data_IF_984551959004
#
_entry.id   IF_984551959004
#
_cell.length_a   1.000
_cell.length_b   1.000
_cell.length_c   1.000
_cell.angle_alpha   90.00
_cell.angle_beta   90.00
_cell.angle_gamma   90.00
#
_symmetry.space_group_name_H-M   'P 1'
#
loop_
_entity.id
_entity.type
_entity.pdbx_description
1 polymer ?
#
# COMPACT_ATOMS: atom_id res chain seq x y z
N UNK A 1 15.24 -21.73 -17.72
CA UNK A 1 13.98 -21.49 -18.55
C UNK A 1 13.25 -21.61 -19.86
N UNK A 2 12.51 -22.20 -19.78
CA UNK A 2 12.49 -22.49 -21.46
C UNK A 2 11.64 -20.98 -22.41
N UNK A 3 11.59 -20.80 -23.77
CA UNK A 3 11.33 -19.97 -24.31
C UNK A 3 10.17 -19.50 -24.15
N UNK A 4 9.21 -20.72 -24.19
CA UNK A 4 7.74 -20.61 -24.07
C UNK A 4 7.45 -19.39 -22.87
N UNK A 5 8.44 -19.10 -21.65
CA UNK A 5 7.87 -17.99 -20.57
C UNK A 5 8.38 -16.98 -20.82
N UNK A 6 9.41 -16.51 -21.92
CA UNK A 6 10.09 -15.05 -22.21
C UNK A 6 8.90 -14.85 -23.73
N UNK A 7 8.39 -15.83 -24.30
CA UNK A 7 7.01 -15.72 -24.94
C UNK A 7 6.28 -15.04 -24.61
N UNK A 8 5.62 -16.09 -23.50
CA UNK A 8 4.18 -15.22 -22.35
C UNK A 8 4.74 -13.92 -22.00
N UNK A 9 5.87 -13.80 -21.49
CA UNK A 9 6.38 -12.10 -21.16
C UNK A 9 6.15 -11.23 -22.12
N UNK A 10 6.64 -11.29 -23.17
CA UNK A 10 6.31 -10.62 -24.74
C UNK A 10 5.04 -9.51 -24.81
N UNK A 11 4.24 -11.15 -24.89
CA UNK A 11 3.22 -11.41 -25.27
C UNK A 11 2.30 -10.15 -24.15
N UNK A 12 2.37 -10.55 -22.69
CA UNK A 12 1.76 -9.64 -21.76
C UNK A 12 2.41 -8.16 -21.70
N UNK A 13 3.97 -7.74 -21.67
CA UNK A 13 3.81 -6.51 -22.97
C UNK A 13 3.30 -5.98 -23.68
N UNK A 14 3.22 -6.70 -24.97
CA UNK A 14 2.30 -6.03 -25.49
C UNK A 14 0.85 -5.73 -25.34
N UNK A 15 0.18 -6.64 -24.37
CA UNK A 15 -1.39 -6.56 -23.99
C UNK A 15 -1.23 -5.68 -23.01
N UNK A 16 0.31 -5.66 -22.37
CA UNK A 16 0.16 -4.45 -21.23
C UNK A 16 -0.28 -2.74 -21.76
N UNK A 17 0.09 -2.92 -23.47
CA UNK A 17 0.31 -1.45 -24.06
C UNK A 17 -0.68 -0.88 -24.21
N UNK A 18 -1.51 -0.07 -23.49
CA UNK A 18 -2.67 0.89 -23.67
C UNK A 18 -2.53 1.78 -23.83
N UNK A 19 -3.98 2.71 -24.33
CA UNK A 19 -3.56 3.95 -24.34
C UNK A 19 -3.06 5.21 -23.33
N UNK A 20 -2.79 5.08 -22.19
CA UNK A 20 -1.67 5.64 -21.13
C UNK A 20 -0.45 5.16 -21.52
N UNK A 21 -0.22 4.06 -21.63
CA UNK A 21 1.45 3.27 -21.92
C UNK A 21 1.69 4.15 -23.03
N UNK A 22 0.81 3.94 -24.10
CA UNK A 22 1.85 4.38 -25.71
C UNK A 22 1.74 5.79 -25.09
N UNK A 23 0.68 6.81 -24.56
CA UNK A 23 0.89 7.98 -24.21
C UNK A 23 1.98 8.46 -23.51
N UNK A 24 2.19 7.80 -22.67
CA UNK A 24 3.85 8.26 -21.77
C UNK A 24 4.71 7.68 -22.48
N UNK A 25 4.93 6.73 -23.32
CA UNK A 25 6.16 6.88 -23.93
C UNK A 25 6.30 7.50 -25.53
N UNK A 26 5.36 8.43 -25.51
CA UNK A 26 5.11 9.62 -26.53
C UNK A 26 5.33 11.16 -26.26
N UNK A 27 5.21 11.02 -25.10
CA UNK A 27 5.07 12.67 -23.80
C UNK A 27 6.56 12.56 -23.56
N UNK A 28 6.73 11.26 -22.70
CA UNK A 28 8.21 11.16 -21.64
C UNK A 28 9.60 12.05 -22.63
N UNK A 29 9.62 13.23 -22.34
CA UNK A 29 11.14 13.82 -22.90
C UNK A 29 12.30 13.63 -22.01
N UNK A 30 12.14 12.82 -20.83
CA UNK A 30 13.31 12.13 -20.40
C UNK A 30 13.71 13.41 -19.56
N UNK A 31 13.20 14.09 -18.74
CA UNK A 31 13.87 15.41 -18.24
C UNK A 31 14.19 15.13 -17.04
N UNK A 32 14.49 13.75 -16.30
CA UNK A 32 14.75 13.48 -14.85
C UNK A 32 14.12 13.57 -14.07
N UNK A 33 13.27 14.40 -13.74
CA UNK A 33 12.45 15.06 -12.40
C UNK A 33 12.18 13.96 -11.66
N UNK A 34 11.33 12.95 -12.28
CA UNK A 34 11.17 11.86 -11.56
C UNK A 34 12.11 10.84 -10.71
N UNK A 35 13.47 10.92 -11.08
CA UNK A 35 14.43 10.55 -10.42
C UNK A 35 14.62 10.74 -9.41
N UNK A 36 14.54 12.44 -9.12
CA UNK A 36 14.45 13.20 -7.81
C UNK A 36 13.50 13.25 -7.10
N UNK A 37 12.30 12.55 -7.05
CA UNK A 37 11.62 12.54 -6.43
C UNK A 37 11.43 10.51 -6.09
N UNK A 38 12.50 10.34 -6.70
CA UNK A 38 12.39 8.30 -6.24
C UNK A 38 13.43 7.83 -5.15
N UNK A 39 13.07 7.47 -3.85
CA UNK A 39 13.79 6.97 -2.48
C UNK A 39 15.17 6.48 -3.02
N UNK A 40 14.42 5.74 -3.70
CA UNK A 40 15.70 4.49 -3.96
C UNK A 40 17.05 5.25 -4.86
N UNK A 41 16.75 5.79 -5.97
CA UNK A 41 17.49 6.92 -6.59
C UNK A 41 18.53 7.61 -5.59
N UNK A 42 17.36 8.85 -5.02
CA UNK A 42 17.76 10.10 -4.27
C UNK A 42 19.16 9.46 -3.23
N UNK A 43 19.08 8.09 -2.71
CA UNK A 43 19.67 7.48 -1.66
C UNK A 43 20.63 6.98 -1.84
N UNK A 44 20.66 6.65 -3.29
CA UNK A 44 21.86 5.52 -3.87
C UNK A 44 23.14 6.09 -4.79
N UNK A 45 22.25 7.17 -5.69
CA UNK A 45 22.50 7.89 -6.76
C UNK A 45 22.68 7.18 -7.92
N UNK A 46 22.52 5.79 -7.21
CA UNK A 46 22.74 5.00 -8.60
C UNK A 46 21.34 4.90 -9.94
N UNK A 47 21.84 5.65 -11.07
CA UNK A 47 21.24 5.54 -12.45
C UNK A 47 20.28 4.22 -12.81
N UNK A 48 20.65 3.23 -12.23
CA UNK A 48 19.39 1.81 -12.77
C UNK A 48 18.41 2.11 -11.60
N UNK A 49 18.47 2.89 -10.55
CA UNK A 49 17.06 3.12 -9.59
C UNK A 49 16.38 3.86 -10.10
N UNK A 50 16.49 4.54 -11.34
CA UNK A 50 15.76 5.93 -11.98
C UNK A 50 14.72 5.13 -12.55
N UNK A 51 13.55 6.12 -12.13
CA UNK A 51 12.15 5.41 -12.38
C UNK A 51 12.07 5.29 -14.22
N UNK A 52 12.64 5.77 -14.95
CA UNK A 52 12.52 5.65 -15.96
C UNK A 52 13.49 4.51 -16.97
N UNK A 53 14.40 4.31 -16.03
CA UNK A 53 15.51 3.02 -16.45
C UNK A 53 14.29 1.61 -16.03
N UNK A 54 13.30 1.64 -15.16
CA UNK A 54 12.78 0.52 -14.80
C UNK A 54 12.04 0.49 -15.78
N UNK A 55 11.35 0.79 -16.38
CA UNK A 55 10.53 0.74 -17.92
C UNK A 55 11.19 0.33 -18.97
N UNK A 56 13.03 -0.48 -18.95
CA UNK A 56 12.93 0.14 -20.15
C UNK A 56 12.53 -1.47 -20.84
N UNK A 57 12.60 -2.48 -20.65
CA UNK A 57 11.81 -3.73 -21.12
C UNK A 57 10.68 -3.00 -22.20
N UNK A 58 9.35 -2.65 -21.52
CA UNK A 58 8.48 -2.29 -21.93
C UNK A 58 8.54 -1.56 -22.97
N UNK A 59 9.44 -0.52 -22.60
CA UNK A 59 9.59 0.41 -23.65
C UNK A 59 10.48 -0.43 -25.06
N UNK A 60 11.71 -1.48 -25.17
CA UNK A 60 11.66 -1.88 -26.22
C UNK A 60 10.36 -2.57 -26.84
N UNK A 61 9.61 -3.87 -25.71
CA UNK A 61 8.46 -4.19 -27.09
C UNK A 61 7.59 -2.86 -27.84
N UNK A 62 7.31 -1.45 -27.07
CA UNK A 62 6.40 -0.63 -27.17
C UNK A 62 7.58 -0.08 -28.88
N UNK A 63 8.42 0.18 -28.76
CA UNK A 63 9.36 0.72 -29.91
C UNK A 63 9.33 -0.12 -30.95
N UNK A 64 9.30 -1.31 -30.90
CA UNK A 64 9.54 -2.91 -32.00
C UNK A 64 7.95 -2.94 -32.20
N UNK A 65 7.06 -2.97 -31.77
CA UNK A 65 5.95 -3.17 -31.75
C UNK A 65 4.54 -2.18 -32.62
N UNK A 66 4.77 -0.59 -32.11
CA UNK A 66 4.23 0.18 -32.32
C UNK A 66 4.78 1.66 -33.16
N UNK A 67 6.10 1.65 -33.14
CA UNK A 67 6.71 2.74 -33.55
C UNK A 67 7.13 2.20 -35.56
N UNK A 68 7.03 3.20 -36.24
CA UNK A 68 7.29 2.93 -37.99
C UNK A 68 8.73 2.43 -37.53
N UNK A 69 9.29 2.71 -37.12
CA UNK A 69 11.07 2.65 -37.18
C UNK A 69 11.76 1.79 -36.44
N UNK A 70 10.73 1.47 -35.69
CA UNK A 70 10.98 0.31 -34.86
C UNK A 70 10.79 -1.25 -35.21
N UNK A 71 9.51 -1.06 -35.95
CA UNK A 71 8.93 -2.45 -36.47
C UNK A 71 9.80 -2.39 -37.77
N UNK A 72 10.42 -1.05 -38.85
CA UNK A 72 11.04 -1.35 -39.64
C UNK A 72 12.61 -2.33 -38.80
N UNK A 73 13.30 -1.61 -38.10
CA UNK A 73 14.39 -2.05 -37.62
C UNK A 73 13.84 -3.68 -37.45
N UNK A 74 13.13 -3.94 -36.86
CA UNK A 74 12.72 -5.35 -36.35
C UNK A 74 12.72 -6.13 -37.36
N UNK A 75 11.78 -5.85 -38.26
CA UNK A 75 11.49 -6.32 -39.52
C UNK A 75 13.00 -6.85 -40.29
N UNK A 76 14.49 -5.82 -40.48
CA UNK A 76 15.28 -6.27 -40.67
C UNK A 76 16.21 -6.64 -39.63
N UNK A 77 15.64 -7.32 -38.67
CA UNK A 77 17.14 -7.98 -38.03
C UNK A 77 18.03 -6.94 -36.87
N UNK A 78 17.56 -6.13 -37.30
CA UNK A 78 18.62 -4.54 -36.32
C UNK A 78 17.75 -4.12 -35.06
N UNK A 79 16.60 -4.76 -34.51
CA UNK A 79 16.74 -4.43 -33.25
C UNK A 79 17.07 -5.44 -32.16
N UNK A 80 17.88 -5.20 -30.81
CA UNK A 80 17.85 -5.78 -29.96
C UNK A 80 16.64 -6.45 -29.11
N UNK A 81 16.33 -7.65 -29.52
CA UNK A 81 15.10 -8.15 -28.57
C UNK A 81 15.25 -8.42 -27.27
N UNK A 82 14.38 -8.51 -26.69
CA UNK A 82 14.51 -8.84 -25.38
C UNK A 82 14.60 -10.50 -24.77
N UNK A 83 15.38 -10.18 -24.46
CA UNK A 83 15.90 -11.84 -23.34
C UNK A 83 15.89 -12.19 -22.21
N UNK A 84 15.36 -13.67 -21.85
CA UNK A 84 15.32 -13.41 -20.28
C UNK A 84 16.70 -12.88 -19.34
N UNK A 85 17.83 -13.38 -20.01
CA UNK A 85 18.73 -12.26 -18.67
C UNK A 85 18.61 -10.78 -18.97
N UNK A 86 18.01 -10.41 -19.70
CA UNK A 86 17.37 -8.52 -19.70
C UNK A 86 16.30 -8.97 -18.80
N UNK A 87 15.07 -9.61 -18.11
CA UNK A 87 14.17 -9.56 -17.72
C UNK A 87 14.78 -10.18 -16.43
N UNK A 88 15.97 -10.74 -15.71
CA UNK A 88 16.15 -11.61 -14.59
C UNK A 88 17.11 -10.03 -14.22
N UNK A 89 17.76 -9.55 -15.22
CA UNK A 89 18.30 -8.06 -14.64
C UNK A 89 17.62 -7.16 -13.96
N UNK A 90 16.00 -7.16 -14.66
CA UNK A 90 15.04 -6.10 -14.35
C UNK A 90 14.27 -6.08 -13.54
N UNK A 91 14.26 -7.47 -13.16
CA UNK A 91 13.66 -8.50 -11.27
C UNK A 91 13.59 -7.17 -10.37
N UNK A 92 15.01 -7.55 -10.24
CA UNK A 92 15.52 -6.17 -9.18
C UNK A 92 15.10 -5.49 -8.94
N UNK A 93 15.18 -4.61 -10.27
CA UNK A 93 14.78 -2.97 -10.43
C UNK A 93 13.26 -3.12 -10.22
N UNK A 94 12.42 -3.71 -10.45
CA UNK A 94 11.12 -3.21 -11.07
C UNK A 94 10.62 -3.50 -9.20
N UNK A 95 10.67 -4.90 -8.81
CA UNK A 95 9.73 -5.22 -7.43
C UNK A 95 11.08 -4.98 -6.23
N UNK A 96 11.91 -4.84 -6.22
CA UNK A 96 12.96 -4.79 -4.69
C UNK A 96 13.46 -2.96 -4.80
N UNK A 97 13.21 -2.56 -5.85
CA UNK A 97 13.24 -1.00 -5.30
C UNK A 97 12.36 -0.08 -6.01
N UNK A 98 10.76 -0.18 -6.36
CA UNK A 98 9.50 0.14 -6.33
C UNK A 98 8.85 -0.28 -5.46
N UNK A 99 8.20 0.19 -4.44
CA UNK A 99 7.25 0.93 -3.86
C UNK A 99 6.05 0.76 -4.22
N UNK A 100 5.88 1.28 -5.36
CA UNK A 100 4.23 1.53 -6.09
C UNK A 100 3.75 3.12 -5.44
N UNK A 101 4.62 4.12 -4.58
CA UNK A 101 4.58 5.39 -4.01
C UNK A 101 4.03 5.99 -5.03
N UNK A 102 3.80 6.48 -6.10
CA UNK A 102 3.60 7.46 -7.07
C UNK A 102 4.52 8.97 -6.51
N UNK A 103 5.52 8.66 -5.98
CA UNK A 103 6.27 10.40 -5.86
C UNK A 103 6.37 11.33 -7.19
N UNK A 104 6.93 10.02 -7.84
CA UNK A 104 7.30 9.95 -9.23
C UNK A 104 6.57 10.46 -10.04
N UNK A 105 4.95 9.77 -10.27
CA UNK A 105 4.40 10.56 -10.71
C UNK A 105 3.66 11.96 -10.49
N UNK A 106 3.72 12.25 -9.30
CA UNK A 106 3.42 13.50 -8.98
C UNK A 106 3.87 14.98 -9.24
N UNK A 107 5.41 14.10 -9.15
CA UNK A 107 6.53 15.40 -9.92
C UNK A 107 6.77 15.57 -11.32
N UNK A 108 5.54 14.57 -12.02
CA UNK A 108 6.04 14.66 -13.58
C UNK A 108 5.36 15.98 -14.32
N UNK A 109 6.31 16.63 -14.83
CA UNK A 109 5.62 17.86 -15.68
C UNK A 109 4.66 18.14 -16.57
N UNK A 110 4.48 16.61 -17.19
CA UNK A 110 3.96 16.01 -18.34
C UNK A 110 2.50 15.37 -17.44
N UNK A 111 2.95 15.24 -16.21
CA UNK A 111 1.71 14.70 -15.96
C UNK A 111 1.40 12.71 -15.95
N UNK A 112 2.15 12.28 -16.03
CA UNK A 112 2.30 10.61 -16.60
C UNK A 112 2.18 10.31 -15.15
N UNK A 113 1.48 8.92 -15.33
CA UNK A 113 1.23 7.90 -13.66
C UNK A 113 2.51 6.79 -14.09
N UNK A 114 4.09 7.43 -13.68
CA UNK A 114 4.45 6.22 -13.60
C UNK A 114 4.62 4.73 -12.92
N UNK A 115 3.79 5.24 -11.92
CA UNK A 115 3.35 4.29 -10.81
C UNK A 115 2.71 3.36 -11.48
N UNK A 116 1.47 3.70 -12.67
CA UNK A 116 0.70 2.62 -13.34
C UNK A 116 2.19 1.80 -14.46
N UNK A 117 2.71 2.87 -15.14
CA UNK A 117 3.91 2.06 -15.74
C UNK A 117 4.39 0.89 -15.42
N UNK A 118 5.15 1.02 -13.78
CA UNK A 118 5.51 -0.01 -13.30
C UNK A 118 4.60 -0.91 -12.94
N UNK A 119 3.04 -0.42 -12.62
CA UNK A 119 2.41 -2.09 -12.78
C UNK A 119 2.39 -2.18 -13.79
N UNK A 120 2.47 -2.36 -15.23
CA UNK A 120 2.31 -2.54 -16.44
C UNK A 120 3.54 -3.42 -16.97
N UNK A 121 4.69 -2.99 -16.38
CA UNK A 121 5.78 -3.67 -16.33
C UNK A 121 5.54 -5.10 -15.98
N UNK A 122 5.32 -5.20 -14.35
CA UNK A 122 4.95 -6.20 -13.48
C UNK A 122 4.34 -7.03 -13.94
N UNK A 123 3.22 -6.76 -15.31
CA UNK A 123 2.29 -7.53 -15.82
C UNK A 123 3.21 -8.99 -16.35
N UNK A 124 4.12 -7.93 -17.70
CA UNK A 124 5.03 -8.89 -18.49
C UNK A 124 6.25 -9.54 -17.78
N UNK A 125 6.65 -8.88 -16.90
CA UNK A 125 7.19 -9.52 -15.52
C UNK A 125 7.20 -11.17 -14.62
N UNK A 126 5.80 -10.79 -14.53
CA UNK A 126 5.01 -11.87 -13.62
C UNK A 126 4.77 -12.82 -14.78
N UNK A 127 4.03 -12.55 -15.76
CA UNK A 127 3.87 -13.55 -16.93
C UNK A 127 4.98 -14.70 -17.46
N UNK A 128 6.45 -13.62 -17.54
CA UNK A 128 7.47 -14.41 -18.02
C UNK A 128 7.94 -15.28 -16.66
N UNK A 129 7.22 -15.57 -15.39
CA UNK A 129 8.17 -15.86 -14.34
C UNK A 129 9.11 -14.92 -13.79
N UNK A 130 9.56 -14.12 -13.96
CA UNK A 130 10.64 -13.06 -13.20
C UNK A 130 9.65 -12.12 -12.09
N UNK A 131 9.22 -12.74 -11.17
CA UNK A 131 8.83 -12.10 -10.24
C UNK A 131 9.23 -13.12 -8.46
N UNK A 132 9.57 -12.39 -7.98
CA UNK A 132 10.39 -12.36 -6.30
C UNK A 132 9.61 -13.47 -6.01
N UNK A 133 10.25 -15.06 -5.41
CA UNK A 133 9.91 -16.16 -4.98
C UNK A 133 8.98 -15.48 -3.59
N UNK A 134 9.22 -14.51 -2.63
CA UNK A 134 8.35 -13.91 -1.32
C UNK A 134 7.37 -13.63 -1.82
N UNK A 135 7.16 -12.88 -3.11
CA UNK A 135 6.09 -12.19 -3.32
C UNK A 135 5.30 -13.55 -4.07
N UNK A 136 5.20 -14.08 -4.44
CA UNK A 136 5.00 -15.71 -5.43
C UNK A 136 4.28 -16.26 -4.39
N UNK A 137 4.82 -16.57 -3.28
CA UNK A 137 4.56 -17.19 -1.84
C UNK A 137 3.66 -16.36 -0.99
N UNK A 138 3.59 -14.81 -1.53
CA UNK A 138 2.36 -14.33 -0.31
C UNK A 138 0.86 -14.03 -0.89
N UNK A 139 1.22 -14.14 -2.77
CA UNK A 139 -0.06 -14.40 -3.52
C UNK A 139 -0.54 -15.63 -3.78
N UNK A 140 0.23 -16.36 -3.45
CA UNK A 140 -0.52 -17.78 -3.65
C UNK A 140 -1.12 -17.66 -2.32
N UNK A 141 -0.68 -17.66 -1.20
CA UNK A 141 -1.32 -17.85 0.35
C UNK A 141 -2.92 -16.91 0.39
N UNK A 142 -2.83 -15.37 -0.75
CA UNK A 142 -3.93 -14.71 -0.06
C UNK A 142 -5.14 -15.38 -1.41
N UNK A 143 -4.64 -16.16 -2.64
CA UNK A 143 -5.30 -16.70 -3.15
C UNK A 143 -5.86 -17.90 -2.65
N UNK A 144 -5.10 -18.81 -1.95
CA UNK A 144 -5.43 -20.06 -1.39
C UNK A 144 -6.10 -19.87 0.28
N UNK A 145 -5.82 -19.23 0.82
CA UNK A 145 -6.53 -19.18 2.71
C UNK A 145 -6.88 -17.68 2.23
N UNK A 146 -7.04 -16.34 1.60
CA UNK A 146 -7.49 -15.28 1.87
C UNK A 146 -6.70 -14.26 2.90
N UNK A 147 -5.41 -14.43 3.10
CA UNK A 147 -4.33 -13.73 3.41
C UNK A 147 -2.81 -14.01 2.80
N UNK A 148 -2.25 -13.24 2.70
CA UNK A 148 -0.47 -13.12 1.74
C UNK A 148 0.21 -14.20 2.82
N UNK A 149 0.04 -13.22 4.24
CA UNK A 149 0.94 -14.01 5.37
C UNK A 149 0.58 -15.59 5.99
N UNK A 150 -0.95 -15.90 5.60
CA UNK A 150 -1.13 -17.20 5.83
C UNK A 150 -2.03 -17.17 7.03
N UNK A 151 -2.50 -16.03 7.35
CA UNK A 151 -3.50 -15.99 8.89
C UNK A 151 -4.90 -16.48 8.46
N UNK A 152 -5.30 -17.44 9.28
CA UNK A 152 -6.35 -18.34 9.34
C UNK A 152 -7.76 -17.52 9.93
N UNK A 153 -8.87 -17.84 9.79
CA UNK A 153 -9.95 -17.66 10.51
C UNK A 153 -10.03 -18.49 12.11
N UNK A 154 -9.29 -19.30 12.39
CA UNK A 154 -8.80 -19.67 13.54
C UNK A 154 -8.09 -18.56 14.59
N UNK A 155 -7.15 -18.35 13.86
CA UNK A 155 -6.16 -17.37 14.11
C UNK A 155 -6.83 -16.08 14.70
N UNK A 156 -7.75 -15.37 13.80
CA UNK A 156 -8.76 -13.52 14.08
C UNK A 156 -9.51 -13.92 15.09
N UNK A 157 -10.16 -15.79 14.97
CA UNK A 157 -10.80 -15.72 16.42
C UNK A 157 -10.29 -15.80 17.74
N UNK A 158 -9.22 -16.20 17.64
CA UNK A 158 -7.88 -16.68 18.79
C UNK A 158 -7.89 -14.77 19.45
N UNK A 159 -7.65 -14.30 18.62
CA UNK A 159 -7.29 -12.70 18.64
C UNK A 159 -8.19 -11.78 19.31
N UNK A 160 -9.87 -11.68 18.47
CA UNK A 160 -10.90 -11.41 18.71
C UNK A 160 -11.26 -12.05 20.49
N UNK A 161 -11.13 -13.38 20.58
CA UNK A 161 -11.73 -13.87 21.83
C UNK A 161 -10.70 -13.19 23.26
N UNK A 162 -9.19 -12.93 22.92
CA UNK A 162 -8.34 -11.91 23.77
C UNK A 162 -8.75 -10.88 23.54
N UNK A 163 -9.00 -9.99 22.33
CA UNK A 163 -9.44 -8.34 22.80
C UNK A 163 -10.83 -8.32 24.02
N UNK A 164 -11.55 -9.37 23.35
CA UNK A 164 -12.94 -9.44 24.11
C UNK A 164 -12.60 -9.47 25.86
N UNK A 165 -12.03 -10.67 26.02
CA UNK A 165 -11.18 -10.71 27.60
C UNK A 165 -10.82 -9.75 28.37
N UNK A 166 -9.83 -8.78 27.24
CA UNK A 166 -9.17 -7.85 28.04
C UNK A 166 -9.73 -6.62 28.03
N UNK A 167 -10.75 -6.33 27.12
CA UNK A 167 -11.54 -5.14 27.35
C UNK A 167 -12.98 -5.08 27.56
N UNK A 168 -13.20 -6.23 27.71
CA UNK A 168 -14.61 -6.80 27.90
C UNK A 168 -15.82 -6.13 26.78
N UNK A 169 -14.98 -5.79 25.56
CA UNK A 169 -16.42 -5.46 24.34
C UNK A 169 -16.06 -6.79 23.20
N UNK A 170 -17.23 -6.77 22.73
CA UNK A 170 -17.57 -7.49 22.24
C UNK A 170 -17.07 -6.85 20.62
N UNK A 171 -16.59 -7.85 19.64
CA UNK A 171 -15.92 -7.54 18.74
C UNK A 171 -16.87 -8.41 17.22
N UNK A 172 -17.91 -8.25 16.86
CA UNK A 172 -18.99 -8.66 15.95
C UNK A 172 -18.45 -9.11 14.75
N UNK A 173 -18.92 -10.65 14.72
CA UNK A 173 -18.41 -10.94 13.09
C UNK A 173 -19.68 -11.31 12.63
N UNK A 174 -19.66 -11.51 11.07
CA UNK A 174 -20.71 -11.81 10.74
C UNK A 174 -22.48 -11.42 11.23
N UNK A 175 -22.93 -10.08 11.29
CA UNK A 175 -23.69 -8.97 11.59
C UNK A 175 -23.99 -8.61 10.39
N UNK A 176 -25.20 -9.24 10.10
CA UNK A 176 -26.05 -9.04 9.04
C UNK A 176 -26.60 -7.65 9.03
N UNK A 177 -26.56 -6.82 8.06
CA UNK A 177 -27.44 -5.47 8.08
C UNK A 177 -26.99 -4.75 8.97
N UNK A 178 -25.59 -4.47 9.54
CA UNK A 178 -24.43 -4.08 10.28
C UNK A 178 -24.27 -2.82 9.00
N UNK A 179 -24.14 -1.63 9.53
CA UNK A 179 -23.62 -0.11 8.50
C UNK A 179 -22.48 -0.23 7.82
N UNK A 180 -21.36 -1.13 9.17
CA UNK A 180 -19.81 -1.19 8.26
C UNK A 180 -19.34 -2.39 8.69
N UNK A 181 -18.66 -3.02 7.58
CA UNK A 181 -18.17 -4.21 7.34
C UNK A 181 -15.96 -3.55 7.70
N UNK A 182 -15.98 -3.50 8.85
CA UNK A 182 -14.68 -3.71 8.82
C UNK A 182 -13.12 -4.78 8.34
N UNK A 183 -12.52 -4.38 7.52
CA UNK A 183 -11.08 -4.81 6.98
C UNK A 183 -10.60 -5.03 8.09
N UNK A 184 -9.82 -5.85 7.92
CA UNK A 184 -8.21 -6.05 8.80
C UNK A 184 -7.30 -6.41 7.85
N UNK A 185 -5.75 -5.77 8.17
CA UNK A 185 -4.52 -6.64 7.35
C UNK A 185 -4.05 -7.82 8.42
N UNK A 186 -3.35 -8.37 7.60
CA UNK A 186 -2.57 -9.99 8.27
C UNK A 186 -1.80 -9.10 9.79
N UNK A 187 -0.71 -7.39 8.86
CA UNK A 187 -0.32 -6.95 10.17
C UNK A 187 -1.36 -6.73 11.72
N UNK A 188 -1.81 -6.05 11.20
CA UNK A 188 -3.06 -5.75 12.57
C UNK A 188 -3.61 -6.86 13.16
N UNK A 189 -3.33 -8.41 12.67
CA UNK A 189 -4.14 -9.67 13.40
C UNK A 189 -2.83 -9.97 14.20
N UNK A 190 -1.65 -10.10 13.70
CA UNK A 190 -0.28 -10.93 14.25
C UNK A 190 0.30 -10.19 14.73
N UNK A 191 0.66 -9.20 14.67
CA UNK A 191 1.92 -7.72 15.23
C UNK A 191 1.13 -6.69 15.70
N UNK A 192 -0.27 -6.24 15.91
CA UNK A 192 -1.08 -5.20 16.48
C UNK A 192 -2.27 -5.63 16.71
N UNK A 193 -1.92 -6.53 17.20
CA UNK A 193 -3.55 -7.06 18.17
C UNK A 193 -5.05 -5.77 18.78
N UNK A 194 -3.71 -5.01 19.41
CA UNK A 194 -4.55 -3.96 19.60
C UNK A 194 -5.47 -3.01 19.26
N UNK A 195 -5.34 -2.70 18.27
CA UNK A 195 -5.77 -2.36 16.49
C UNK A 195 -7.14 -2.81 17.10
N UNK A 196 -7.91 -4.25 17.12
CA UNK A 196 -8.67 -4.66 16.96
C UNK A 196 -9.61 -4.22 18.48
N UNK A 197 -9.07 -4.22 19.56
CA UNK A 197 -9.39 -3.08 20.37
C UNK A 197 -9.40 -1.84 20.53
N UNK A 198 -8.99 -0.99 19.92
CA UNK A 198 -9.08 0.29 19.71
C UNK A 198 -10.26 0.72 18.87
N UNK A 199 -10.05 -0.64 17.87
CA UNK A 199 -11.71 0.00 17.62
C UNK A 199 -13.02 -0.55 17.97
N UNK A 200 -12.67 -1.23 18.29
CA UNK A 200 -13.70 -2.46 19.31
C UNK A 200 -14.33 -0.96 20.49
N UNK A 201 -13.59 -0.42 20.89
CA UNK A 201 -13.67 0.26 22.24
C UNK A 201 -13.74 1.81 21.59
N UNK A 202 -13.66 2.61 19.89
CA UNK A 202 -13.91 3.73 19.71
C UNK A 202 -15.63 3.69 19.15
N UNK A 203 -15.76 2.58 18.42
CA UNK A 203 -16.97 2.28 18.08
C UNK A 203 -18.69 1.79 18.54
N UNK A 204 -17.79 1.44 19.95
CA UNK A 204 -18.66 1.34 21.47
C UNK A 204 -18.93 2.83 21.90
N UNK A 205 -17.84 3.40 22.30
CA UNK A 205 -18.36 4.60 22.51
C UNK A 205 -18.89 5.87 21.37
N UNK A 206 -18.64 5.57 20.27
CA UNK A 206 -19.40 6.44 19.24
C UNK A 206 -20.65 5.90 18.80
N UNK A 207 -20.65 4.44 19.78
CA UNK A 207 -21.98 3.95 18.84
C UNK A 207 -22.57 2.86 17.44
N UNK A 208 -21.33 3.27 16.97
CA UNK A 208 -21.27 2.83 15.57
C UNK A 208 -22.03 1.28 15.19
N UNK A 209 -22.50 0.75 14.43
CA UNK A 209 -22.97 -0.25 13.82
C UNK A 209 -22.12 -1.16 12.80
N UNK A 210 -21.17 -1.79 13.78
CA UNK A 210 -20.25 -3.01 12.60
C UNK A 210 -20.12 -4.32 13.10
N UNK A 211 -19.27 -4.72 11.68
CA UNK A 211 -18.64 -6.85 11.89
C UNK A 211 -17.56 -6.58 11.18
N UNK A 212 -17.01 -7.99 11.22
CA UNK A 212 -16.29 -8.23 10.52
C UNK A 212 -16.97 -9.22 9.88
N UNK A 213 -16.67 -9.78 8.17
CA UNK A 213 -16.39 -10.77 7.50
C UNK A 213 -15.67 -12.03 8.10
N UNK A 214 -15.94 -13.25 8.31
CA UNK A 214 -15.35 -14.57 8.70
C UNK A 214 -14.48 -15.06 7.25
N UNK A 215 -15.34 -14.61 6.16
CA UNK A 215 -15.23 -14.87 4.84
C UNK A 215 -14.04 -14.09 4.09
N UNK A 216 -13.97 -13.19 4.37
CA UNK A 216 -13.41 -11.72 3.84
C UNK A 216 -12.79 -10.63 4.73
N UNK A 217 -11.65 -11.35 5.81
CA UNK A 217 -11.32 -10.03 6.71
C UNK A 217 -10.30 -9.23 6.12
N UNK A 218 -9.28 -10.28 6.00
CA UNK A 218 -8.21 -9.62 5.03
C UNK A 218 -8.67 -8.98 3.57
N UNK A 219 -7.57 -7.67 3.09
CA UNK A 219 -7.88 -7.03 2.29
C UNK A 219 -7.06 -6.67 1.54
N UNK A 220 -5.54 -7.21 2.30
CA UNK A 220 -4.05 -6.65 1.47
C UNK A 220 -4.13 -7.34 0.03
N UNK A 221 -3.84 -6.55 -1.05
CA UNK A 221 -4.23 -7.22 -2.92
C UNK A 221 -2.62 -7.11 -3.13
N UNK A 222 -1.93 -8.76 -3.05
CA UNK A 222 -0.79 -8.86 -3.32
C UNK A 222 -0.97 -9.21 -5.05
N UNK A 223 -1.98 -9.58 -5.85
CA UNK A 223 -2.25 -9.64 -7.16
C UNK A 223 -1.98 -7.98 -7.53
N UNK A 224 -2.36 -6.95 -7.09
CA UNK A 224 -1.97 -5.31 -7.79
C UNK A 224 -0.31 -5.48 -7.58
N UNK A 225 0.38 -6.36 -6.52
CA UNK A 225 1.71 -6.04 -5.99
C UNK A 225 2.80 -6.86 -6.76
N UNK A 226 2.13 -7.77 -7.33
CA UNK A 226 3.06 -8.89 -8.36
C UNK A 226 3.00 -8.42 -9.86
N UNK A 227 1.56 -7.56 -10.19
CA UNK A 227 1.61 -7.74 -11.54
C UNK A 227 0.71 -8.91 -12.38
N UNK A 228 -0.52 -9.28 -11.36
CA UNK A 228 -1.38 -9.96 -12.35
C UNK A 228 -3.24 -9.84 -11.94
N UNK A 229 -3.34 -8.88 -12.55
CA UNK A 229 -5.09 -8.36 -12.76
C UNK A 229 -6.17 -8.99 -12.14
N UNK A 230 -6.02 -10.72 -12.53
CA UNK A 230 -7.00 -11.42 -12.64
C UNK A 230 -6.87 -11.94 -11.05
N UNK A 231 -5.89 -12.28 -10.74
CA UNK A 231 -5.76 -12.64 -8.66
C UNK A 231 -6.17 -11.26 -8.09
N UNK A 232 -5.82 -9.65 -8.51
CA UNK A 232 -6.10 -8.53 -8.07
C UNK A 232 -7.88 -8.28 -7.71
N UNK A 233 -7.92 -8.77 -8.91
CA UNK A 233 -10.04 -8.81 -9.30
C UNK A 233 -10.71 -9.97 -8.83
N UNK A 234 -9.81 -11.03 -8.77
CA UNK A 234 -10.29 -12.31 -7.43
C UNK A 234 -10.43 -11.95 -5.56
N UNK A 235 -9.48 -11.31 -5.69
CA UNK A 235 -9.09 -10.57 -4.23
C UNK A 235 -10.06 -9.83 -3.66
N UNK A 236 -10.23 -8.66 -4.84
CA UNK A 236 -11.74 -7.88 -4.74
C UNK A 236 -12.54 -8.37 -4.68
N UNK A 237 -13.05 -8.80 -5.34
CA UNK A 237 -14.42 -9.88 -5.41
C UNK A 237 -14.98 -10.53 -4.27
N UNK A 238 -13.95 -11.26 -3.37
CA UNK A 238 -14.13 -11.96 -2.02
C UNK A 238 -14.59 -10.60 -1.36
N UNK A 239 -14.74 -9.81 -1.07
CA UNK A 239 -14.81 -8.91 -0.41
C UNK A 239 -15.97 -8.16 -0.25
N UNK A 240 -16.15 -8.06 -1.93
CA UNK A 240 -17.39 -7.56 -2.79
C UNK A 240 -18.53 -8.79 -2.33
N UNK A 241 -18.33 -10.02 -2.22
CA UNK A 241 -19.28 -10.89 -2.42
C UNK A 241 -19.77 -11.35 -0.56
N UNK A 242 -18.52 -10.66 0.36
CA UNK A 242 -18.80 -11.01 1.39
C UNK A 242 -19.72 -9.56 2.49
N UNK A 243 -18.93 -8.27 1.60
CA UNK A 243 -19.72 -7.15 1.63
C UNK A 243 -21.66 -7.16 1.52
N UNK A 244 -21.93 -7.71 0.16
CA UNK A 244 -23.07 -8.54 -0.40
C UNK A 244 -23.84 -9.10 0.36
N UNK A 245 -23.32 -10.07 0.77
CA UNK A 245 -23.92 -11.43 1.85
C UNK A 245 -24.31 -10.67 3.27
N UNK A 246 -23.53 -9.99 3.93
CA UNK A 246 -23.79 -9.06 5.42
C UNK A 246 -24.72 -8.20 4.95
N UNK A 247 -24.87 -7.52 3.29
CA UNK A 247 -25.82 -6.54 3.42
C UNK A 247 -25.70 -5.24 3.81
N UNK A 248 -23.73 -4.57 3.91
CA UNK A 248 -23.46 -3.78 4.79
C UNK A 248 -23.68 -2.60 3.89
N UNK A 249 -23.43 -1.35 4.19
CA UNK A 249 -23.72 0.09 3.08
C UNK A 249 -22.21 0.57 3.55
N UNK A 250 -21.36 0.07 4.06
CA UNK A 250 -20.23 0.52 3.87
C UNK A 250 -19.26 -0.34 4.38
N UNK A 251 -17.70 -0.48 3.50
CA UNK A 251 -16.89 -0.96 3.98
C UNK A 251 -15.50 -0.16 4.29
N UNK A 252 -14.70 -0.79 5.57
CA UNK A 252 -14.04 0.06 6.44
C UNK A 252 -12.44 -0.52 5.70
N UNK A 253 -11.60 0.11 5.10
CA UNK A 253 -10.48 -0.08 5.10
C UNK A 253 -9.45 0.20 6.40
N UNK A 254 -8.79 -0.86 6.72
CA UNK A 254 -7.86 -0.65 7.90
C UNK A 254 -6.55 0.49 8.32
N UNK A 255 -5.62 0.52 8.54
CA UNK A 255 -4.78 1.13 8.42
C UNK A 255 -3.75 0.41 7.52
N UNK A 256 -4.43 -0.05 6.60
CA UNK A 256 -3.57 -0.45 5.30
C UNK A 256 -3.54 0.06 3.88
N UNK A 257 -2.83 1.24 3.46
CA UNK A 257 -2.54 1.44 2.57
C UNK A 257 -3.12 0.96 1.18
N UNK A 258 -2.15 0.05 1.14
CA UNK A 258 -3.02 -1.14 -0.37
C UNK A 258 -4.01 -1.58 -0.22
N UNK A 259 -4.71 -1.67 1.29
CA UNK A 259 -6.02 -2.46 1.24
C UNK A 259 -6.95 -1.59 0.46
N UNK A 260 -6.64 0.02 1.16
CA UNK A 260 -7.48 0.72 0.56
C UNK A 260 -7.52 1.39 -0.88
N UNK A 261 -5.99 1.24 -1.25
CA UNK A 261 -5.88 1.71 -2.83
C UNK A 261 -6.58 0.20 -3.68
N UNK A 262 -6.52 -0.45 -3.59
CA UNK A 262 -7.36 -1.90 -4.17
C UNK A 262 -8.48 -1.89 -4.24
N UNK A 263 -9.04 -1.79 -3.13
CA UNK A 263 -10.32 -1.88 -3.01
C UNK A 263 -11.25 -0.38 -3.12
N UNK A 264 -10.82 0.52 -2.94
CA UNK A 264 -11.66 2.32 -3.29
C UNK A 264 -11.29 2.89 -4.77
N UNK A 265 -9.93 2.58 -4.98
CA UNK A 265 -9.26 3.27 -6.28
C UNK A 265 -9.29 2.49 -7.14
N UNK A 266 -8.71 1.32 -7.11
CA UNK A 266 -8.47 0.23 -8.33
C UNK A 266 -9.73 -0.90 -8.15
N UNK A 267 -10.58 -0.89 -7.51
CA UNK A 267 -11.33 -1.89 -7.31
C UNK A 267 -12.71 -2.12 -8.39
N UNK A 268 -13.76 -1.15 -8.38
CA UNK A 268 -14.41 -0.69 -9.87
C UNK A 268 -14.00 -1.03 -11.04
N UNK A 269 -12.94 -1.16 -11.15
CA UNK A 269 -12.14 -0.94 -12.40
C UNK A 269 -11.79 -2.84 -12.91
N UNK A 270 -11.31 -3.11 -11.41
CA UNK A 270 -11.01 -4.18 -11.66
C UNK A 270 -11.87 -5.80 -11.53
N UNK A 271 -13.02 -5.13 -11.25
CA UNK A 271 -14.38 -5.92 -11.15
C UNK A 271 -15.40 -5.77 -12.18
N UNK A 272 -14.75 -4.87 -13.04
CA UNK A 272 -15.80 -4.62 -14.31
C UNK A 272 -17.10 -3.69 -13.81
N UNK A 273 -17.48 -3.36 -12.60
CA UNK A 273 -19.02 -2.31 -11.90
C UNK A 273 -18.62 -2.19 -10.82
N UNK A 274 -19.11 -0.52 -10.45
CA UNK A 274 -19.31 -0.25 -9.45
C UNK A 274 -20.03 -0.58 -8.11
N UNK A 275 -19.46 -0.68 -7.06
CA UNK A 275 -19.94 -0.98 -5.68
C UNK A 275 -20.96 -0.50 -5.16
N UNK A 276 -21.88 -1.61 -4.93
CA UNK A 276 -23.46 -1.12 -3.75
C UNK A 276 -23.29 -0.72 -2.41
N UNK A 277 -22.11 -0.47 -2.30
CA UNK A 277 -21.24 -0.02 -0.68
C UNK A 277 -20.41 1.18 -0.96
N UNK A 278 -20.50 1.60 -0.05
CA UNK A 278 -19.29 3.15 0.24
C UNK A 278 -17.37 2.28 0.56
N UNK A 279 -16.36 2.69 0.28
CA UNK A 279 -15.43 2.63 0.91
C UNK A 279 -15.17 3.79 1.17
N UNK A 280 -14.77 3.53 2.81
CA UNK A 280 -13.41 4.66 3.51
C UNK A 280 -12.71 4.18 4.34
N UNK A 281 -11.69 5.07 4.66
CA UNK A 281 -10.80 4.49 5.28
C UNK A 281 -11.11 4.30 6.79
N UNK A 282 -10.21 3.97 7.56
CA UNK A 282 -10.42 4.27 9.25
C UNK A 282 -10.51 5.69 9.60
N UNK A 283 -9.52 6.35 8.82
CA UNK A 283 -9.24 7.66 9.53
C UNK A 283 -10.65 8.62 8.82
N UNK A 284 -10.84 8.55 7.65
CA UNK A 284 -12.11 9.00 7.38
C UNK A 284 -13.47 9.34 7.98
N UNK A 285 -14.08 7.56 8.41
CA UNK A 285 -14.93 7.37 9.32
C UNK A 285 -14.31 8.28 10.83
N UNK A 286 -13.33 8.55 10.99
CA UNK A 286 -13.25 8.36 12.43
C UNK A 286 -12.77 10.42 12.74
N UNK A 287 -12.52 10.55 11.41
CA UNK A 287 -12.88 12.40 11.59
C UNK A 287 -13.87 12.62 11.01
N UNK A 288 -14.96 11.96 10.62
CA UNK A 288 -16.20 12.23 10.28
C UNK A 288 -16.97 12.04 11.81
N UNK A 289 -16.52 11.15 12.84
CA UNK A 289 -16.93 10.79 14.23
C UNK A 289 -16.28 11.80 15.25
N UNK A 290 -15.37 12.77 14.94
CA UNK A 290 -14.91 13.74 15.49
C UNK A 290 -16.15 15.02 15.12
N UNK A 291 -15.96 15.46 13.81
CA UNK A 291 -16.74 16.38 13.66
C UNK A 291 -18.52 16.44 13.77
N UNK A 292 -18.98 15.16 14.06
CA UNK A 292 -20.36 15.08 14.70
C UNK A 292 -19.99 15.28 15.91
N UNK A 293 -19.07 15.08 16.96
CA UNK A 293 -19.14 15.44 18.20
C UNK A 293 -19.05 14.14 18.95
N UNK A 294 -19.10 12.90 18.47
CA UNK A 294 -19.09 11.29 18.82
C UNK A 294 -17.76 10.94 19.05
N UNK A 295 -17.13 11.36 19.42
CA UNK A 295 -15.51 11.20 20.02
C UNK A 295 -15.17 12.09 20.70
N UNK A 296 -15.42 11.75 21.84
CA UNK A 296 -14.74 12.90 23.51
C UNK A 296 -13.61 12.15 23.74
N UNK A 297 -12.84 13.19 23.73
CA UNK A 297 -11.31 13.17 24.51
C UNK A 297 -11.32 13.54 26.28
N UNK A 298 -10.81 12.68 26.65
CA UNK A 298 -10.18 12.98 28.30
C UNK A 298 -8.88 13.79 28.53
N UNK A 299 -8.09 13.48 27.72
CA UNK A 299 -6.72 14.12 27.99
C UNK A 299 -5.93 13.65 26.95
N UNK A 300 -4.74 14.38 26.75
CA UNK A 300 -3.75 14.75 25.44
C UNK A 300 -2.36 13.85 25.37
N UNK A 301 -2.19 13.69 24.54
CA UNK A 301 -0.76 13.32 24.39
C UNK A 301 0.68 14.03 24.69
N UNK A 302 1.49 13.98 25.54
CA UNK A 302 2.27 15.42 25.67
C UNK A 302 3.31 15.66 25.27
N UNK A 303 3.52 14.31 24.71
CA UNK A 303 5.04 14.02 23.46
C UNK A 303 5.29 14.67 22.80
N UNK A 304 6.06 14.81 21.63
CA UNK A 304 6.49 15.51 21.17
C UNK A 304 6.63 14.41 19.76
N UNK A 305 5.01 14.89 19.10
CA UNK A 305 4.84 13.61 18.43
C UNK A 305 5.37 14.60 16.72
N UNK A 306 5.50 13.38 15.79
CA UNK A 306 5.57 13.56 14.18
C UNK A 306 4.49 12.34 13.56
N UNK A 307 3.75 12.78 12.39
CA UNK A 307 3.43 12.17 11.49
C UNK A 307 4.26 11.28 9.98
N UNK A 308 4.24 10.01 10.51
CA UNK A 308 4.67 9.65 8.72
C UNK A 308 2.91 9.36 7.86
N UNK A 309 2.90 10.04 7.13
CA UNK A 309 2.02 10.30 6.14
C UNK A 309 2.38 8.90 4.86
N UNK A 310 1.47 7.67 5.39
CA UNK A 310 1.50 6.77 4.34
C UNK A 310 0.98 6.89 2.76
N UNK A 311 1.99 6.91 1.96
CA UNK A 311 1.82 7.23 0.67
C UNK A 311 1.01 6.55 -0.11
N UNK A 312 -0.07 5.24 0.03
CA UNK A 312 -0.75 4.90 -0.29
C UNK A 312 -1.68 5.67 0.30
N UNK A 313 -2.31 6.02 1.33
CA UNK A 313 -3.34 6.46 2.05
C UNK A 313 -3.03 8.24 1.53
N UNK A 314 -2.00 8.58 2.02
CA UNK A 314 -1.90 10.44 1.79
C UNK A 314 -1.69 10.68 0.32
N UNK A 315 -0.92 10.27 -0.62
CA UNK A 315 -1.24 10.63 -2.00
C UNK A 315 -1.79 10.05 -2.47
N UNK A 316 -1.65 9.14 -2.96
CA UNK A 316 -2.86 7.89 -3.60
C UNK A 316 -4.25 7.82 -3.21
N UNK A 317 -4.01 8.54 -1.83
CA UNK A 317 -5.31 7.96 -1.64
C UNK A 317 -6.35 9.23 -1.38
N UNK A 318 -5.82 10.32 -1.16
CA UNK A 318 -6.56 11.90 -0.54
C UNK A 318 -6.23 11.88 0.86
N UNK A 319 -6.29 10.95 1.95
CA UNK A 319 -6.46 10.84 2.92
C UNK A 319 -5.18 11.82 3.34
N UNK A 320 -5.47 13.27 3.86
CA UNK A 320 -4.06 13.70 4.13
C UNK A 320 -4.40 14.51 5.37
N UNK A 321 -5.53 15.52 5.14
CA UNK A 321 -6.70 16.32 6.02
C UNK A 321 -6.69 15.83 7.47
N UNK A 322 -7.38 14.39 7.15
CA UNK A 322 -7.91 13.80 8.15
C UNK A 322 -7.07 13.53 8.91
N UNK A 323 -5.84 13.21 9.22
CA UNK A 323 -5.03 12.60 10.03
C UNK A 323 -4.74 13.59 11.07
N UNK A 324 -4.35 14.66 10.44
CA UNK A 324 -3.92 15.98 10.95
C UNK A 324 -5.25 16.52 12.02
N UNK A 325 -6.61 16.97 11.43
CA UNK A 325 -7.71 16.98 12.59
C UNK A 325 -7.65 16.48 13.75
N UNK A 326 -7.58 14.70 13.22
CA UNK A 326 -7.14 13.74 14.39
C UNK A 326 -6.05 13.72 15.41
N UNK A 327 -5.13 13.79 14.76
CA UNK A 327 -4.12 14.49 15.41
C UNK A 327 -3.68 15.68 17.10
N UNK A 328 -4.71 16.83 16.02
CA UNK A 328 -4.85 18.12 16.97
C UNK A 328 -6.09 17.74 17.93
N UNK A 329 -6.82 16.53 17.93
CA UNK A 329 -7.86 16.11 19.02
C UNK A 329 -7.16 15.19 19.88
N UNK A 330 -5.75 14.77 19.63
CA UNK A 330 -5.07 13.98 21.19
C UNK A 330 -3.72 14.24 21.07
N UNK A 331 -3.43 14.96 20.39
CA UNK A 331 -1.87 15.53 20.61
C UNK A 331 -1.81 17.08 20.93
N UNK A 332 -1.15 17.49 22.36
CA UNK A 332 -0.80 18.84 22.38
C UNK A 332 0.83 19.28 21.63
N UNK A 333 1.67 18.83 21.10
CA UNK A 333 2.77 18.93 20.90
C UNK A 333 2.92 18.01 19.18
N UNK A 334 3.04 18.50 18.31
CA UNK A 334 3.22 18.26 16.84
C UNK A 334 4.02 18.90 16.06
N UNK A 335 5.18 17.79 15.37
CA UNK A 335 6.13 18.50 14.80
C UNK A 335 6.04 17.53 13.64
N UNK A 336 5.89 18.06 12.56
CA UNK A 336 5.45 18.42 11.07
C UNK A 336 7.15 17.95 10.29
N UNK A 337 7.58 16.68 9.71
CA UNK A 337 8.51 16.75 9.23
C UNK A 337 8.45 17.71 7.86
N UNK A 338 9.58 17.32 7.22
CA UNK A 338 10.11 18.12 5.92
C UNK A 338 9.37 17.28 4.72
N UNK A 339 8.43 17.81 3.56
CA UNK A 339 8.01 17.35 2.90
C UNK A 339 6.89 16.05 3.33
N UNK A 340 5.93 16.76 3.88
CA UNK A 340 4.71 16.18 4.69
C UNK A 340 3.48 15.91 3.72
N UNK A 341 2.41 15.32 3.66
CA UNK A 341 1.82 15.08 3.33
C UNK A 341 1.77 14.36 1.93
N UNK A 342 1.19 14.64 0.76
CA UNK A 342 1.30 14.59 -0.60
C UNK A 342 2.75 14.34 -1.03
N UNK A 343 3.56 14.71 -0.67
CA UNK A 343 5.06 15.27 -0.96
C UNK A 343 6.34 14.17 -0.08
N UNK A 344 5.49 13.80 0.93
CA UNK A 344 6.00 12.47 1.95
C UNK A 344 7.27 11.66 1.37
N UNK A 345 7.72 11.20 1.90
CA UNK A 345 9.05 10.42 1.86
C UNK A 345 8.34 8.82 2.20
N UNK A 346 8.38 7.60 1.09
CA UNK A 346 8.16 6.50 1.56
C UNK A 346 8.69 5.95 2.62
N UNK A 347 8.17 5.01 3.40
CA UNK A 347 9.06 4.39 4.46
C UNK A 347 9.79 3.18 4.01
N UNK A 348 9.69 2.49 2.47
CA UNK A 348 10.95 2.20 1.87
C UNK A 348 10.44 0.77 1.57
N UNK A 349 9.07 0.30 1.74
CA UNK A 349 8.73 -1.33 2.00
C UNK A 349 7.35 -1.36 1.32
N UNK A 350 6.42 -0.41 0.71
CA UNK A 350 5.12 -0.84 0.21
C UNK A 350 5.67 -1.84 -0.71
N UNK A 351 4.32 -2.35 -2.11
CA UNK A 351 4.40 -2.49 -3.24
C UNK A 351 4.78 -3.65 -3.33
N UNK A 352 4.91 -4.91 -2.12
CA UNK A 352 6.00 -6.01 -2.16
C UNK A 352 7.76 -6.21 -1.69
N UNK A 353 8.02 -4.90 -1.50
CA UNK A 353 9.45 -4.59 -1.25
C UNK A 353 9.58 -5.70 -0.14
N UNK A 354 9.18 -5.50 0.84
CA UNK A 354 8.79 -6.32 1.88
C UNK A 354 8.90 -7.90 2.20
N UNK A 355 7.99 -8.06 1.19
CA UNK A 355 8.08 -9.82 0.78
C UNK A 355 9.47 -10.37 0.44
N UNK A 356 10.37 -9.59 -0.11
CA UNK A 356 11.35 -9.57 -0.59
C UNK A 356 12.47 -9.56 0.20
N UNK A 357 13.69 -10.55 1.03
CA UNK A 357 14.21 -10.80 1.90
C UNK A 357 15.83 -10.17 0.81
N UNK A 358 15.79 -10.34 0.17
CA UNK A 358 17.20 -9.70 -0.72
C UNK A 358 16.65 -8.15 -1.39
N UNK A 359 15.94 -7.55 -0.75
CA UNK A 359 15.71 -6.24 -1.04
C UNK A 359 16.39 -5.69 0.74
N UNK A 360 16.32 -6.38 1.29
CA UNK A 360 15.98 -5.43 2.76
C UNK A 360 17.24 -4.52 3.00
N UNK A 361 18.61 -5.07 2.34
CA UNK A 361 19.67 -3.96 2.79
C UNK A 361 19.46 -2.72 1.81
N UNK A 362 19.24 -2.98 0.72
CA UNK A 362 18.35 -1.19 -0.40
C UNK A 362 17.46 -0.80 0.44
N UNK A 363 16.13 -1.86 0.93
CA UNK A 363 15.57 -1.67 2.26
C UNK A 363 16.01 -0.23 3.12
N UNK A 364 16.49 -0.86 4.25
CA UNK A 364 17.59 -0.56 5.21
C UNK A 364 18.07 1.08 4.84
N UNK A 365 19.36 0.96 3.71
CA UNK A 365 20.22 1.52 3.06
C UNK A 365 18.92 3.02 2.76
N UNK A 366 17.99 3.07 1.97
CA UNK A 366 17.42 4.09 1.87
C UNK A 366 16.43 4.48 3.08
N UNK A 367 16.64 4.36 4.23
CA UNK A 367 15.63 4.49 5.43
C UNK A 367 16.55 6.23 5.67
N UNK A 368 17.76 6.01 5.30
CA UNK A 368 18.74 7.32 5.50
C UNK A 368 17.78 8.63 5.46
N UNK A 369 17.22 8.70 4.50
CA UNK A 369 15.94 9.76 4.41
C UNK A 369 15.04 10.34 5.14
N UNK A 370 14.59 8.98 5.63
CA UNK A 370 13.61 9.20 7.00
C UNK A 370 14.50 9.38 8.13
N UNK A 371 15.66 8.82 8.16
CA UNK A 371 16.25 9.29 9.87
C UNK A 371 16.47 11.12 9.47
N UNK A 372 17.28 11.63 8.17
CA UNK A 372 17.25 12.52 8.09
C UNK A 372 16.35 13.69 8.49
N UNK A 373 14.99 13.12 8.11
CA UNK A 373 13.41 14.15 8.37
C UNK A 373 13.51 13.89 9.68
N UNK A 374 13.72 12.81 10.77
CA UNK A 374 13.73 12.70 12.14
C UNK A 374 14.76 13.15 12.96
N UNK A 375 15.98 13.63 12.69
CA UNK A 375 16.93 14.36 13.50
C UNK A 375 16.86 15.89 13.11
N UNK A 376 15.84 16.59 12.29
CA UNK A 376 15.57 17.87 11.93
C UNK A 376 14.22 17.79 12.97
N UNK A 377 13.22 16.89 13.40
CA UNK A 377 11.79 17.33 14.12
C UNK A 377 12.41 16.97 15.47
N UNK A 378 13.07 15.66 15.28
CA UNK A 378 13.84 15.22 16.92
C UNK A 378 12.33 14.68 17.93
N UNK A 379 11.25 13.81 17.24
CA UNK A 379 10.49 13.82 17.98
C UNK A 379 10.29 12.93 19.24
N UNK A 380 9.76 12.69 19.95
CA UNK A 380 9.42 11.68 21.06
C UNK A 380 8.82 10.14 20.57
N UNK A 381 7.99 10.59 19.69
CA UNK A 381 7.12 9.24 18.89
C UNK A 381 6.82 9.44 17.83
N UNK A 382 6.81 8.48 16.58
CA UNK A 382 6.28 8.79 15.34
C UNK A 382 4.64 7.94 15.04
N UNK A 383 3.55 9.10 14.69
CA UNK A 383 2.54 8.56 14.41
C UNK A 383 2.13 8.12 13.18
N UNK A 384 1.52 7.01 12.60
CA UNK A 384 1.35 6.08 11.95
C UNK A 384 0.01 5.83 11.49
N UNK A 385 -0.58 5.58 10.41
CA UNK A 385 -2.08 4.69 10.11
C UNK A 385 -1.67 4.07 8.94
N UNK A 386 -0.70 3.21 9.13
CA UNK A 386 -0.33 2.53 8.20
C UNK A 386 0.84 1.42 9.08
N UNK A 387 0.06 -0.09 9.02
CA UNK A 387 0.35 -1.03 9.94
C UNK A 387 1.95 -1.84 9.06
N UNK A 388 1.91 -1.58 7.97
CA UNK A 388 3.08 -2.11 7.02
C UNK A 388 4.21 -1.12 7.32
N UNK A 389 4.11 0.16 7.17
CA UNK A 389 4.79 1.19 7.43
C UNK A 389 5.56 1.49 9.11
N UNK A 390 4.14 0.99 10.14
CA UNK A 390 4.80 1.06 10.92
C UNK A 390 6.28 -0.19 11.43
N UNK A 391 5.85 -1.21 11.03
CA UNK A 391 6.73 -2.66 11.16
C UNK A 391 8.12 -2.22 10.48
N UNK A 392 8.10 -1.24 9.51
CA UNK A 392 9.26 -0.75 8.53
C UNK A 392 10.18 0.44 9.17
N UNK A 393 8.78 1.02 9.33
CA UNK A 393 10.00 2.37 10.53
C UNK A 393 10.69 1.73 11.41
N UNK A 394 10.05 0.90 12.63
CA UNK A 394 11.06 0.62 13.74
C UNK A 394 11.94 -0.73 13.06
N UNK A 395 11.85 -1.22 12.01
CA UNK A 395 13.28 -2.10 11.62
C UNK A 395 14.26 -0.72 11.24
N UNK A 396 14.00 0.37 10.48
CA UNK A 396 14.80 1.22 10.00
C UNK A 396 15.33 2.22 11.04
N UNK A 397 14.55 2.52 12.37
CA UNK A 397 14.93 2.82 13.68
C UNK A 397 15.82 2.26 14.21
N UNK A 398 15.67 1.29 14.07
CA UNK A 398 16.87 -0.21 14.94
C UNK A 398 18.23 -0.11 14.09
N UNK A 399 17.79 -0.15 12.82
CA UNK A 399 18.92 -0.39 12.06
C UNK A 399 19.87 0.89 12.07
N UNK A 400 19.66 1.93 12.69
CA UNK A 400 20.01 3.63 12.60
C UNK A 400 20.46 4.00 14.38
N UNK A 401 19.98 2.99 15.46
CA UNK A 401 20.14 3.30 16.58
C UNK A 401 19.47 4.40 17.36
N UNK A 402 18.08 4.49 16.32
CA UNK A 402 17.05 5.05 17.25
C UNK A 402 15.85 4.66 17.85
N UNK A 403 15.91 5.13 19.00
CA UNK A 403 14.97 4.30 19.84
C UNK A 403 13.54 5.37 20.17
N UNK A 404 12.74 5.50 18.68
CA UNK A 404 11.98 6.30 19.14
C UNK A 404 10.80 5.12 18.69
N UNK A 405 9.60 5.36 19.71
CA UNK A 405 8.59 4.52 19.49
C UNK A 405 7.77 4.73 18.26
N UNK A 406 7.21 3.53 17.42
CA UNK A 406 5.84 3.88 16.44
C UNK A 406 4.66 3.67 16.64
N UNK A 407 4.01 4.26 16.48
CA UNK A 407 2.30 4.76 17.24
C UNK A 407 1.19 4.55 15.95
N UNK A 408 0.24 4.03 16.58
CA UNK A 408 -0.69 3.91 15.61
C UNK A 408 -1.72 5.15 15.66
N UNK A 409 -2.02 5.86 14.85
CA UNK A 409 -3.16 6.51 15.13
C UNK A 409 -4.74 6.33 16.33
N UNK A 410 -5.31 5.19 15.12
CA UNK A 410 -6.44 5.06 15.62
C UNK A 410 -6.09 4.12 17.45
N UNK A 411 -5.06 3.90 17.75
CA UNK A 411 -5.05 3.53 19.25
C UNK A 411 -4.63 4.41 19.63
N UNK A 412 -3.84 5.39 19.35
CA UNK A 412 -3.64 6.70 19.92
C UNK A 412 -5.02 7.34 20.29
N UNK A 413 -6.16 7.48 19.36
CA UNK A 413 -7.65 7.82 19.67
C UNK A 413 -8.26 6.87 20.78
N UNK A 414 -8.21 5.92 20.96
CA UNK A 414 -8.91 5.02 21.56
C UNK A 414 -7.71 5.28 22.86
N UNK A 415 -6.59 5.66 23.23
CA UNK A 415 -6.44 5.68 24.81
C UNK A 415 -7.05 6.83 25.44
N UNK A 416 -6.82 7.64 24.49
CA UNK A 416 -7.77 9.16 25.06
C UNK A 416 -8.86 9.51 25.28
N UNK A 417 -9.54 8.34 24.75
CA UNK A 417 -11.10 8.54 24.85
C UNK A 417 -12.02 8.46 26.16
N UNK A 418 -12.21 9.67 26.40
CA UNK A 418 -13.33 9.58 27.38
C UNK A 418 -13.90 8.40 28.03
N UNK A 419 -13.84 8.22 29.09
CA UNK A 419 -14.80 7.20 30.01
C UNK A 419 -15.99 8.11 30.40
N UNK A 420 -17.29 7.00 29.75
CA UNK A 420 -18.59 7.78 29.85
C UNK A 420 -18.90 7.74 31.62
N UNK A 421 -18.92 8.88 32.50
CA UNK A 421 -19.23 8.61 33.94
C UNK A 421 -21.00 8.36 34.21
#
# INVERSE_FOLDING_TARGET
MSGASLERGIHAFKEAIDAPVASFFSSCVRCGLCSKACLFYTETEDPKYTPIHKLEPLRRVWRQEYTFWGRLASALGLSKQLTDADLEAWETLVYDSCTLCGRCSMICPVGNDITYMIRKMREGMAASGHAPPGLIGATRRAVTIGSPMGVKLPALQAQIRHVEKETGLSVPVDVEGADYMLLLSSMEIMNFPEFIGAIARIFDKAGVSWTISSEAFEATNSGIQIGVSEIAAELVQRVVDAAGKLKVKNVISPECGHAYMAIRWEGPNLVGKPFDFKVVHILELLDELRAQGRLKISDKEVQRLTYHDPCQISRRGGVVEQPRRLLGMVAENMAEMPETGTLNWCCGAGGGVSSNERADDLRLTVFKRKKAQLDKVKPDAIVSACSNCRIHLEDGLEEYGMEIPVLSLTELIAEHLADEK
#
